data_IF_017846231374
#
_entry.id   IF_017846231374
#
_cell.length_a   1.000
_cell.length_b   1.000
_cell.length_c   1.000
_cell.angle_alpha   90.00
_cell.angle_beta   90.00
_cell.angle_gamma   90.00
#
_symmetry.space_group_name_H-M   'P 1'
#
loop_
_entity.id
_entity.type
_entity.pdbx_description
1 polymer ?
#
# COMPACT_ATOMS: atom_id res chain seq x y z
N UNK A 1 33.67 46.45 16.37
CA UNK A 1 34.46 44.82 16.98
C UNK A 1 33.79 44.49 18.29
N UNK A 2 32.79 43.11 18.34
CA UNK A 2 33.09 42.06 17.09
C UNK A 2 31.55 41.80 17.67
N UNK A 3 31.25 40.67 16.62
CA UNK A 3 29.97 40.32 16.54
C UNK A 3 30.30 38.66 17.11
N UNK A 4 28.90 38.32 17.36
CA UNK A 4 28.25 37.33 17.29
C UNK A 4 27.13 36.55 17.20
N UNK A 5 27.45 35.73 16.49
CA UNK A 5 26.49 34.87 15.51
C UNK A 5 25.63 34.12 16.40
N UNK A 6 24.60 34.14 16.15
CA UNK A 6 23.12 33.13 17.34
C UNK A 6 22.84 32.33 15.77
N UNK A 7 22.32 31.29 16.29
CA UNK A 7 21.57 30.50 15.68
C UNK A 7 20.04 30.71 15.30
N UNK A 8 19.60 31.05 14.59
CA UNK A 8 18.43 30.75 14.45
C UNK A 8 17.75 29.54 13.48
N UNK A 9 16.94 28.92 14.70
CA UNK A 9 15.81 27.80 14.13
C UNK A 9 14.31 28.59 13.69
N UNK A 10 14.29 28.52 12.18
CA UNK A 10 13.03 28.98 12.15
C UNK A 10 12.04 27.42 11.63
N UNK A 11 11.28 27.77 12.62
CA UNK A 11 9.73 26.83 11.81
C UNK A 11 8.56 27.77 11.40
N UNK A 12 8.65 27.15 9.68
CA UNK A 12 7.16 27.88 9.21
C UNK A 12 6.11 26.89 9.21
N UNK A 13 5.07 27.39 9.99
CA UNK A 13 3.77 27.26 9.69
C UNK A 13 2.99 28.06 8.49
N UNK A 14 2.44 27.36 7.69
CA UNK A 14 1.40 28.30 6.69
C UNK A 14 -0.48 27.53 6.91
N UNK A 15 -0.46 29.25 7.23
CA UNK A 15 -2.49 28.63 7.32
C UNK A 15 -2.74 28.75 6.31
N UNK A 16 -3.29 28.82 5.24
CA UNK A 16 -3.98 28.92 3.81
C UNK A 16 -5.48 29.76 4.14
N UNK A 17 -5.84 31.17 4.44
CA UNK A 17 -6.98 31.63 4.26
C UNK A 17 -7.99 31.70 2.93
N UNK A 18 -9.30 31.00 2.45
CA UNK A 18 -9.74 31.50 1.36
C UNK A 18 -10.78 32.56 1.83
N UNK A 19 -11.05 33.55 1.02
CA UNK A 19 -11.96 34.62 0.96
C UNK A 19 -12.72 34.42 -0.42
N UNK A 20 -14.10 34.46 0.28
CA UNK A 20 -15.33 34.41 -0.51
C UNK A 20 -15.95 35.69 -0.99
N UNK A 21 -15.49 35.86 -2.45
CA UNK A 21 -16.30 36.68 -2.86
C UNK A 21 -17.64 36.61 -3.60
N UNK A 22 -18.59 37.14 -3.29
CA UNK A 22 -20.03 37.00 -3.65
C UNK A 22 -20.40 38.00 -5.09
N UNK A 23 -20.75 37.38 -6.20
CA UNK A 23 -21.56 37.70 -7.25
C UNK A 23 -22.95 36.79 -7.65
N UNK A 24 -23.79 37.93 -7.46
CA UNK A 24 -25.06 37.46 -7.72
C UNK A 24 -25.69 36.39 -9.01
N UNK A 25 -26.45 35.62 -8.78
CA UNK A 25 -27.11 34.55 -10.03
C UNK A 25 -28.21 35.14 -10.86
N UNK A 26 -27.62 35.11 -12.39
CA UNK A 26 -28.98 34.99 -12.80
C UNK A 26 -29.97 33.83 -13.52
N UNK A 27 -31.29 33.52 -13.42
CA UNK A 27 -32.01 32.82 -13.31
C UNK A 27 -31.92 32.06 -14.66
N UNK A 28 -31.92 30.98 -14.81
CA UNK A 28 -32.71 30.76 -16.21
C UNK A 28 -33.10 28.82 -16.07
N UNK A 29 -34.67 28.95 -16.36
CA UNK A 29 -35.87 27.93 -16.02
C UNK A 29 -35.12 26.32 -16.61
N UNK A 30 -35.67 25.26 -15.91
CA UNK A 30 -36.08 24.29 -16.83
C UNK A 30 -35.17 23.08 -17.37
N UNK A 31 -34.35 22.69 -16.48
CA UNK A 31 -33.38 21.16 -16.68
C UNK A 31 -34.19 20.09 -16.06
N UNK A 32 -34.70 18.90 -16.22
CA UNK A 32 -34.74 17.97 -15.50
C UNK A 32 -33.98 17.50 -14.17
N UNK A 33 -34.50 17.51 -13.10
CA UNK A 33 -33.39 17.27 -12.01
C UNK A 33 -32.32 16.45 -12.03
N UNK A 34 -31.12 16.95 -12.20
CA UNK A 34 -29.82 16.11 -12.36
C UNK A 34 -29.66 14.81 -11.20
N UNK A 35 -29.11 13.77 -12.11
CA UNK A 35 -29.20 12.50 -11.21
C UNK A 35 -28.81 13.27 -10.51
N UNK A 36 -29.04 12.61 -8.67
CA UNK A 36 -28.84 12.75 -7.70
C UNK A 36 -27.22 13.20 -7.20
N UNK A 37 -26.40 13.81 -7.42
CA UNK A 37 -24.62 14.07 -7.67
C UNK A 37 -24.66 13.62 -6.18
N UNK A 38 -23.97 12.52 -6.37
CA UNK A 38 -23.66 11.70 -5.28
C UNK A 38 -22.56 11.77 -4.82
N UNK A 39 -22.58 12.86 -3.98
CA UNK A 39 -21.33 13.35 -3.04
C UNK A 39 -20.78 11.96 -2.90
N UNK A 40 -19.80 11.33 -3.34
CA UNK A 40 -19.31 10.26 -2.56
C UNK A 40 -19.09 11.21 -0.93
N UNK A 41 -19.16 9.85 0.12
CA UNK A 41 -18.62 10.05 1.41
C UNK A 41 -17.19 11.25 1.89
N UNK A 42 -17.86 12.09 2.51
CA UNK A 42 -16.82 12.94 2.52
C UNK A 42 -15.57 12.21 3.09
N UNK A 43 -14.12 12.85 2.41
CA UNK A 43 -13.09 12.35 1.92
C UNK A 43 -13.02 12.41 3.65
N UNK A 44 -12.65 10.90 3.95
CA UNK A 44 -12.42 11.26 5.48
C UNK A 44 -10.87 12.09 6.08
N UNK A 45 -11.65 12.85 6.70
CA UNK A 45 -11.24 13.58 7.79
C UNK A 45 -11.28 13.61 9.38
N UNK A 46 -10.31 13.42 10.28
CA UNK A 46 -9.89 13.56 11.39
C UNK A 46 -11.52 14.10 12.63
N UNK A 47 -11.95 15.15 12.14
CA UNK A 47 -13.32 15.48 12.41
C UNK A 47 -14.38 14.49 12.39
N UNK A 48 -14.35 14.13 11.12
CA UNK A 48 -15.64 12.87 10.86
C UNK A 48 -15.78 11.43 11.90
N UNK A 49 -14.26 11.33 12.17
CA UNK A 49 -13.65 9.97 12.96
C UNK A 49 -14.15 10.38 14.63
N UNK A 50 -14.04 11.29 15.07
CA UNK A 50 -14.29 11.38 16.33
C UNK A 50 -15.79 11.17 16.81
N UNK A 51 -16.94 11.07 16.23
CA UNK A 51 -18.23 10.75 16.39
C UNK A 51 -18.82 9.73 16.47
N UNK A 52 -17.81 8.67 16.40
CA UNK A 52 -18.34 7.33 15.60
C UNK A 52 -18.22 6.53 16.99
N UNK A 53 -16.67 7.23 18.19
CA UNK A 53 -16.46 6.48 18.93
C UNK A 53 -16.61 6.45 20.46
N UNK A 54 -18.59 6.71 20.64
CA UNK A 54 -18.58 6.95 21.81
C UNK A 54 -19.66 5.09 22.69
N UNK A 55 -19.44 4.45 21.58
CA UNK A 55 -19.97 2.77 21.80
C UNK A 55 -19.04 1.87 21.73
N UNK A 56 -17.82 1.74 22.10
CA UNK A 56 -16.97 0.62 21.53
C UNK A 56 -15.83 0.15 22.71
N UNK A 57 -15.89 -1.11 23.10
CA UNK A 57 -15.16 -1.99 23.72
C UNK A 57 -13.99 -2.35 23.64
N UNK A 58 -12.71 -2.08 23.77
CA UNK A 58 -11.53 -2.84 23.12
C UNK A 58 -11.04 -4.41 23.41
N UNK A 59 -10.91 -5.00 22.16
CA UNK A 59 -9.85 -6.14 22.05
C UNK A 59 -8.79 -6.58 22.00
N UNK A 60 -7.81 -6.56 22.65
CA UNK A 60 -6.36 -7.09 22.75
C UNK A 60 -6.55 -8.55 22.33
N UNK A 61 -6.32 -8.92 20.99
CA UNK A 61 -6.56 -9.68 20.36
C UNK A 61 -6.17 -9.72 19.27
N UNK A 62 -5.75 -11.02 18.25
CA UNK A 62 -5.83 -11.31 16.78
C UNK A 62 -7.53 -11.05 16.35
N UNK A 63 -7.99 -10.46 15.42
CA UNK A 63 -9.40 -10.78 14.73
C UNK A 63 -9.11 -12.52 14.50
N UNK A 64 -9.52 -13.61 15.30
CA UNK A 64 -9.33 -14.56 14.65
C UNK A 64 -10.15 -15.52 13.82
N UNK A 65 -10.99 -14.36 13.64
CA UNK A 65 -12.03 -14.40 12.27
C UNK A 65 -13.27 -12.97 12.90
N UNK A 66 -13.08 -12.07 12.58
CA UNK A 66 -14.35 -11.29 12.31
C UNK A 66 -15.02 -11.16 10.86
N UNK A 67 -15.83 -12.45 10.76
CA UNK A 67 -16.37 -12.56 9.23
C UNK A 67 -18.13 -11.67 9.39
N UNK A 68 -17.65 -10.74 9.04
CA UNK A 68 -19.47 -9.89 9.08
C UNK A 68 -19.50 -10.17 6.99
N UNK A 69 -20.64 -10.19 7.04
CA UNK A 69 -20.68 -9.97 5.20
C UNK A 69 -21.10 -8.58 4.97
N UNK A 70 -20.42 -7.78 4.82
CA UNK A 70 -21.07 -6.62 4.45
C UNK A 70 -21.00 -6.45 2.39
N UNK A 71 -21.71 -5.79 2.07
CA UNK A 71 -22.06 -5.12 0.84
C UNK A 71 -23.38 -3.92 0.42
N UNK A 72 -23.05 -3.52 1.53
CA UNK A 72 -24.15 -2.22 1.50
C UNK A 72 -23.43 -1.07 0.26
N UNK A 73 -24.32 -1.49 -0.72
CA UNK A 73 -24.68 -0.15 -1.56
C UNK A 73 -24.85 1.08 -0.95
N UNK A 74 -23.47 1.60 -1.20
CA UNK A 74 -23.77 3.56 -0.81
C UNK A 74 -24.21 4.17 -2.05
N UNK A 75 -24.77 3.91 -2.79
CA UNK A 75 -25.02 4.33 -3.86
C UNK A 75 -24.06 4.83 -5.03
N UNK A 76 -24.73 4.92 -6.42
CA UNK A 76 -23.28 4.77 -7.26
C UNK A 76 -22.14 4.16 -7.84
N UNK A 77 -22.75 2.81 -7.34
CA UNK A 77 -21.51 1.96 -7.73
C UNK A 77 -20.71 1.15 -6.45
N UNK A 78 -20.67 2.28 -5.41
CA UNK A 78 -19.69 2.19 -4.54
C UNK A 78 -20.56 1.19 -3.52
N UNK A 79 -19.75 0.01 -3.10
CA UNK A 79 -19.96 -0.96 -1.88
C UNK A 79 -18.64 -0.99 -0.75
N UNK A 80 -19.17 -0.72 0.48
CA UNK A 80 -18.67 -0.64 1.46
C UNK A 80 -18.53 -2.39 2.16
N UNK A 81 -16.84 -2.62 2.41
CA UNK A 81 -16.81 -4.15 2.02
C UNK A 81 -16.15 -4.32 3.25
N UNK A 82 -15.65 -3.05 4.38
CA UNK A 82 -15.11 -3.14 5.47
C UNK A 82 -16.30 -2.95 6.37
N UNK A 83 -16.55 -3.95 7.40
CA UNK A 83 -17.40 -3.65 8.62
C UNK A 83 -16.78 -4.05 10.00
N UNK A 84 -16.23 -3.55 10.29
CA UNK A 84 -15.39 -3.08 11.50
C UNK A 84 -16.08 -1.67 12.11
N UNK A 85 -16.37 -1.52 13.18
CA UNK A 85 -17.25 -0.58 14.01
C UNK A 85 -16.69 0.95 13.89
N UNK A 86 -15.64 1.07 13.03
CA UNK A 86 -14.55 2.37 13.44
C UNK A 86 -14.71 3.02 11.67
N UNK A 87 -15.46 4.12 11.68
CA UNK A 87 -15.38 4.28 10.12
C UNK A 87 -14.34 4.97 9.59
N UNK A 88 -13.49 4.06 10.30
CA UNK A 88 -11.89 5.06 9.62
C UNK A 88 -11.32 4.95 8.57
N UNK A 89 -10.68 5.62 8.10
CA UNK A 89 -9.51 5.86 6.92
C UNK A 89 -9.30 4.46 6.15
N UNK A 90 -9.31 3.72 4.90
CA UNK A 90 -8.55 3.14 4.52
C UNK A 90 -8.23 3.48 3.19
N UNK A 91 -6.39 3.57 3.28
CA UNK A 91 -5.78 4.28 1.77
C UNK A 91 -5.04 3.08 1.22
N UNK A 92 -4.36 2.99 0.42
CA UNK A 92 -3.63 2.61 -0.53
C UNK A 92 -3.78 0.96 -0.59
N UNK A 93 -4.96 0.98 -1.42
CA UNK A 93 -5.58 -0.13 -1.74
C UNK A 93 -5.40 -0.98 -2.97
N UNK A 94 -5.97 -2.22 -2.80
CA UNK A 94 -5.71 -3.74 -3.77
C UNK A 94 -6.82 -4.56 -3.82
N UNK A 95 -6.57 -4.54 -5.74
CA UNK A 95 -7.85 -5.43 -5.76
C UNK A 95 -6.91 -6.83 -6.49
N UNK A 96 -7.65 -8.39 -6.96
CA UNK A 96 -7.66 -9.04 -7.66
C UNK A 96 -8.74 -9.91 -8.01
N UNK A 97 -8.88 -10.45 -9.05
CA UNK A 97 -9.95 -10.93 -9.61
C UNK A 97 -9.31 -12.70 -9.78
N UNK A 98 -10.05 -13.82 -9.36
CA UNK A 98 -9.48 -15.36 -9.70
C UNK A 98 -9.62 -15.55 -11.17
N UNK A 99 -8.25 -15.20 -11.64
CA UNK A 99 -8.58 -15.42 -13.07
C UNK A 99 -9.47 -16.99 -13.79
N UNK A 100 -9.71 -17.64 -12.88
CA UNK A 100 -10.41 -19.09 -13.20
C UNK A 100 -11.71 -18.92 -12.82
N UNK A 101 -12.30 -17.88 -11.68
CA UNK A 101 -13.62 -17.33 -11.56
C UNK A 101 -13.96 -16.36 -11.43
N UNK A 102 -14.63 -15.76 -12.04
CA UNK A 102 -14.90 -13.99 -12.06
C UNK A 102 -16.01 -13.38 -10.46
N UNK A 103 -16.72 -14.37 -10.10
CA UNK A 103 -17.19 -14.63 -8.60
C UNK A 103 -16.30 -14.93 -7.13
N UNK A 104 -15.08 -14.59 -7.54
CA UNK A 104 -14.00 -14.78 -6.48
C UNK A 104 -13.21 -13.94 -6.75
N UNK A 105 -13.16 -12.92 -5.50
CA UNK A 105 -12.19 -11.66 -5.60
C UNK A 105 -11.44 -11.35 -4.27
N UNK A 106 -10.39 -10.78 -4.12
CA UNK A 106 -9.84 -10.88 -3.27
C UNK A 106 -9.69 -9.11 -2.72
N UNK A 107 -9.33 -8.54 -2.35
CA UNK A 107 -9.22 -7.06 -2.29
C UNK A 107 -8.20 -6.82 -0.73
N UNK A 108 -7.82 -5.41 -0.80
CA UNK A 108 -6.86 -5.42 0.48
C UNK A 108 -6.52 -3.86 0.98
N UNK A 109 -6.47 -3.28 1.94
CA UNK A 109 -5.99 -2.27 2.37
C UNK A 109 -4.94 -1.92 3.72
N UNK A 110 -4.69 -0.95 3.64
CA UNK A 110 -4.41 0.16 4.99
C UNK A 110 -5.40 0.25 5.87
N UNK A 111 -5.57 -0.60 7.22
CA UNK A 111 -6.49 -0.61 7.87
C UNK A 111 -6.26 0.39 9.18
N UNK A 112 -6.74 1.46 9.48
CA UNK A 112 -6.43 2.18 10.40
C UNK A 112 -7.63 1.72 11.67
N UNK A 113 -7.16 1.38 13.04
CA UNK A 113 -7.73 1.08 13.89
C UNK A 113 -7.31 2.13 15.33
N UNK A 114 -8.40 2.44 15.76
CA UNK A 114 -8.31 3.86 16.73
C UNK A 114 -9.15 2.96 18.43
N UNK A 115 -8.31 2.60 19.20
CA UNK A 115 -8.58 2.10 20.33
C UNK A 115 -8.19 2.87 21.87
N UNK A 116 -8.88 2.71 22.68
CA UNK A 116 -8.33 3.44 24.12
C UNK A 116 -8.05 2.49 24.81
N UNK A 117 -6.90 2.75 25.29
CA UNK A 117 -5.90 1.87 26.44
C UNK A 117 -6.00 2.70 27.82
N UNK A 118 -7.08 2.17 28.64
CA UNK A 118 -6.69 3.90 29.81
C UNK A 118 -7.65 5.11 29.10
N UNK A 119 -6.47 5.69 29.58
CA UNK A 119 -6.64 7.58 29.68
C UNK A 119 -5.84 7.62 28.16
N UNK A 120 -5.17 6.83 27.56
CA UNK A 120 -4.21 6.92 25.90
C UNK A 120 -4.98 6.49 24.91
N UNK A 121 -4.72 7.36 23.92
CA UNK A 121 -5.84 6.52 22.35
C UNK A 121 -4.37 5.97 21.61
N UNK A 122 -4.72 4.65 21.25
CA UNK A 122 -3.80 4.15 20.58
C UNK A 122 -3.92 3.68 18.91
N UNK A 123 -3.14 4.11 18.00
CA UNK A 123 -3.34 3.60 16.79
C UNK A 123 -2.58 2.65 16.44
N UNK A 124 -3.55 1.75 15.49
CA UNK A 124 -3.02 0.37 15.17
C UNK A 124 -3.42 0.54 13.33
N UNK A 125 -2.64 0.43 12.32
CA UNK A 125 -2.56 0.07 11.02
C UNK A 125 -1.51 -1.28 10.69
N UNK A 126 -2.92 -1.98 10.35
CA UNK A 126 -3.20 -3.13 9.58
C UNK A 126 -3.46 -3.43 8.48
N UNK A 127 -2.66 -4.74 7.64
CA UNK A 127 -3.73 -4.95 6.50
C UNK A 127 -4.06 -5.88 6.68
N UNK A 128 -5.78 -5.11 6.23
CA UNK A 128 -7.10 -5.82 6.02
C UNK A 128 -7.28 -6.05 4.98
N UNK A 129 -7.65 -7.98 4.64
CA UNK A 129 -8.01 -8.34 3.98
C UNK A 129 -9.21 -8.73 3.57
N UNK A 130 -10.38 -7.91 2.20
CA UNK A 130 -11.31 -8.58 1.57
C UNK A 130 -11.81 -9.60 1.21
N UNK A 131 -12.28 -10.58 1.04
CA UNK A 131 -12.68 -11.72 0.09
C UNK A 131 -14.06 -11.78 -0.50
N UNK A 132 -14.86 -12.00 -2.04
CA UNK A 132 -15.96 -12.27 -1.82
C UNK A 132 -15.62 -13.55 -3.18
N UNK A 133 -16.85 -14.27 -3.10
CA UNK A 133 -17.44 -15.02 -3.48
C UNK A 133 -18.33 -15.77 -4.47
N UNK A 134 -18.90 -14.04 -4.70
CA UNK A 134 -20.48 -13.45 -5.79
C UNK A 134 -20.09 -12.53 -6.02
N UNK A 135 -19.01 -12.52 -6.58
CA UNK A 135 -18.43 -11.04 -7.70
C UNK A 135 -18.69 -9.78 -7.08
N UNK A 136 -18.57 -9.71 -5.84
CA UNK A 136 -18.53 -8.59 -4.90
C UNK A 136 -19.80 -8.18 -4.31
N UNK A 137 -20.82 -9.00 -3.66
CA UNK A 137 -22.05 -8.64 -3.49
C UNK A 137 -21.90 -8.64 -2.06
N UNK A 138 -21.06 -10.11 -1.52
CA UNK A 138 -20.89 -10.20 -0.44
C UNK A 138 -19.48 -10.12 -0.12
N UNK A 139 -18.88 -9.74 1.17
CA UNK A 139 -17.39 -10.00 1.61
C UNK A 139 -17.18 -10.40 2.94
N UNK A 140 -15.91 -11.29 2.87
CA UNK A 140 -15.46 -11.35 4.35
C UNK A 140 -14.60 -10.58 4.04
N UNK A 141 -13.98 -10.14 5.50
CA UNK A 141 -13.21 -9.58 5.98
C UNK A 141 -12.31 -10.53 7.31
N UNK A 142 -10.77 -9.80 7.52
CA UNK A 142 -10.01 -10.07 8.17
C UNK A 142 -8.76 -9.44 8.28
N UNK A 143 -7.57 -9.75 8.80
CA UNK A 143 -6.25 -9.16 9.08
C UNK A 143 -5.04 -10.17 9.04
N UNK A 144 -4.39 -9.79 7.85
CA UNK A 144 -3.08 -10.00 7.50
C UNK A 144 -2.09 -10.21 9.42
N UNK A 145 -1.53 -11.20 9.69
CA UNK A 145 -0.86 -11.30 10.96
C UNK A 145 0.90 -10.55 10.70
N UNK A 146 1.03 -9.40 11.21
CA UNK A 146 1.99 -8.26 11.61
C UNK A 146 3.35 -9.80 11.47
N UNK A 147 3.51 -10.80 12.29
CA UNK A 147 4.73 -10.89 12.51
C UNK A 147 5.43 -10.70 13.37
N UNK A 148 4.91 -10.19 14.70
CA UNK A 148 5.47 -9.48 15.57
C UNK A 148 5.53 -7.97 15.50
N UNK A 149 5.73 -7.94 14.11
CA UNK A 149 5.98 -6.65 13.67
C UNK A 149 4.66 -5.76 14.38
N UNK A 150 5.51 -3.91 14.88
CA UNK A 150 3.84 -3.39 15.07
C UNK A 150 3.25 -2.43 14.40
N UNK A 151 3.57 -2.87 13.00
CA UNK A 151 2.44 -2.62 11.88
C UNK A 151 2.99 -3.97 10.62
N UNK A 152 1.91 -3.33 9.97
CA UNK A 152 1.84 -3.59 8.62
C UNK A 152 0.71 -2.94 7.50
N UNK A 153 1.76 -3.16 6.04
CA UNK A 153 0.68 -2.24 5.29
C UNK A 153 0.83 -2.84 3.96
N UNK A 154 0.82 -2.04 3.04
CA UNK A 154 0.61 -1.45 1.61
C UNK A 154 0.53 -2.92 0.80
N UNK A 155 -0.96 -3.59 1.17
CA UNK A 155 -1.03 -4.71 0.46
C UNK A 155 -1.19 -4.71 -1.27
N UNK A 156 -0.32 -6.09 -1.32
CA UNK A 156 -0.69 -6.81 -2.69
C UNK A 156 -1.32 -7.91 -2.96
N UNK A 157 -2.16 -8.62 -4.34
CA UNK A 157 -2.79 -9.70 -3.88
C UNK A 157 -2.93 -9.89 -5.39
N UNK A 158 -2.14 -11.60 -5.60
CA UNK A 158 -2.38 -12.42 -6.74
C UNK A 158 -2.41 -13.69 -6.67
N UNK A 159 -3.59 -14.04 -7.58
CA UNK A 159 -3.99 -15.45 -7.84
C UNK A 159 -2.58 -16.52 -8.43
N UNK A 160 -2.41 -17.51 -8.01
CA UNK A 160 -1.91 -18.39 -8.21
C UNK A 160 -2.61 -19.94 -8.83
N UNK A 161 -3.09 -19.57 -10.02
CA UNK A 161 -4.23 -20.44 -10.55
C UNK A 161 -3.52 -22.22 -10.67
N UNK A 162 -2.16 -22.31 -10.97
CA UNK A 162 -1.52 -23.88 -10.92
C UNK A 162 -1.53 -24.46 -9.14
N UNK A 163 -1.52 -23.55 -8.44
CA UNK A 163 -1.10 -24.16 -7.08
C UNK A 163 -2.75 -23.83 -5.82
N UNK A 164 -4.12 -23.26 -6.85
CA UNK A 164 -4.82 -23.09 -6.18
C UNK A 164 -4.98 -22.00 -4.50
N UNK A 165 -3.74 -21.12 -4.45
CA UNK A 165 -3.24 -20.28 -3.71
C UNK A 165 -3.79 -18.85 -4.07
N UNK A 166 -3.98 -17.85 -2.97
CA UNK A 166 -3.99 -16.60 -2.93
C UNK A 166 -2.62 -15.75 -2.33
N UNK A 167 -1.73 -15.06 -2.89
CA UNK A 167 -0.62 -14.49 -2.20
C UNK A 167 -1.15 -13.03 -1.84
N UNK A 168 -0.27 -12.84 -0.63
CA UNK A 168 -0.83 -11.21 0.15
C UNK A 168 -0.16 -11.01 0.55
N UNK A 169 1.30 -9.71 -0.10
CA UNK A 169 2.64 -9.47 0.25
C UNK A 169 1.89 -7.88 1.28
N UNK A 170 2.99 -7.61 2.31
CA UNK A 170 2.65 -6.47 3.21
C UNK A 170 4.20 -5.34 3.30
N UNK A 171 4.08 -4.45 3.47
CA UNK A 171 4.86 -4.13 4.44
C UNK A 171 5.23 -4.53 5.70
N UNK A 172 5.91 -4.57 6.69
CA UNK A 172 5.89 -4.63 8.04
C UNK A 172 7.33 -4.25 8.92
N UNK A 173 6.84 -3.11 9.46
CA UNK A 173 7.78 -2.49 10.77
C UNK A 173 7.64 -2.25 11.68
N UNK A 174 8.55 -2.02 12.24
CA UNK A 174 8.54 -1.58 13.95
C UNK A 174 8.58 -0.07 14.11
N UNK A 175 8.68 0.68 12.95
CA UNK A 175 8.55 2.43 13.23
C UNK A 175 7.11 2.81 13.48
N UNK A 176 6.97 3.64 14.41
CA UNK A 176 5.78 4.41 14.74
C UNK A 176 5.95 5.70 13.75
N UNK A 177 4.40 6.11 13.82
CA UNK A 177 4.16 6.99 12.82
C UNK A 177 4.60 8.70 13.07
N UNK A 178 5.44 8.74 14.27
CA UNK A 178 6.23 10.04 14.46
C UNK A 178 7.71 9.68 15.09
N UNK A 179 8.34 8.50 14.50
CA UNK A 179 9.80 8.42 15.08
C UNK A 179 10.54 7.98 13.48
N UNK A 180 10.17 8.39 12.63
CA UNK A 180 10.72 8.12 10.83
C UNK A 180 10.75 6.31 10.82
N UNK A 181 10.29 5.98 9.88
CA UNK A 181 10.37 5.08 9.57
C UNK A 181 11.80 3.97 9.65
N UNK A 182 11.95 3.09 10.90
CA UNK A 182 12.94 2.71 11.20
C UNK A 182 13.58 1.82 10.52
N UNK A 183 12.75 1.05 9.63
CA UNK A 183 13.10 -0.10 8.75
C UNK A 183 11.75 -0.20 8.34
N UNK A 184 11.50 -1.00 7.14
CA UNK A 184 10.44 -2.02 6.48
C UNK A 184 10.98 -3.27 5.63
N UNK A 185 10.28 -3.91 6.39
CA UNK A 185 10.74 -5.41 4.92
C UNK A 185 9.73 -6.13 4.43
N UNK A 186 9.60 -6.76 3.68
CA UNK A 186 9.00 -7.37 2.72
C UNK A 186 8.47 -8.79 3.52
N UNK A 187 7.21 -9.12 3.28
CA UNK A 187 6.63 -10.15 3.71
C UNK A 187 4.90 -11.03 2.83
N UNK A 188 5.07 -12.11 2.99
CA UNK A 188 4.07 -12.45 1.77
C UNK A 188 3.57 -13.74 2.92
N UNK A 189 2.08 -13.54 3.03
CA UNK A 189 1.22 -14.31 3.60
C UNK A 189 0.69 -15.08 2.39
N UNK A 190 0.06 -16.26 2.18
CA UNK A 190 -0.49 -16.99 1.32
C UNK A 190 -2.08 -18.13 2.23
N UNK A 191 -2.60 -17.71 1.32
CA UNK A 191 -4.19 -18.95 1.69
C UNK A 191 -4.12 -20.26 0.59
N UNK A 192 -4.64 -20.69 1.47
CA UNK A 192 -5.27 -22.05 0.46
C UNK A 192 -6.61 -22.79 0.79
N UNK A 193 -7.31 -21.55 0.52
CA UNK A 193 -8.93 -21.78 1.15
C UNK A 193 -9.52 -20.45 0.64
N UNK A 194 -8.65 -20.06 -0.30
CA UNK A 194 -9.27 -18.82 -1.38
C UNK A 194 -9.86 -17.85 -0.93
N UNK A 195 -8.39 -17.40 -0.17
CA UNK A 195 -8.45 -15.79 1.09
C UNK A 195 -9.59 -15.62 1.45
N UNK A 196 -10.19 -16.96 2.38
CA UNK A 196 -10.61 -16.93 3.40
C UNK A 196 -9.88 -16.80 4.77
N UNK A 197 -8.58 -17.13 4.75
CA UNK A 197 -7.73 -17.38 5.81
C UNK A 197 -6.33 -17.23 5.47
N UNK A 198 -5.21 -16.50 5.68
CA UNK A 198 -3.79 -16.43 5.31
C UNK A 198 -3.35 -17.00 6.58
N UNK A 199 -1.98 -17.59 5.96
CA UNK A 199 -0.89 -18.52 6.94
C UNK A 199 -0.15 -17.27 7.43
N UNK A 200 0.51 -17.72 8.47
CA UNK A 200 1.73 -16.95 8.60
C UNK A 200 2.20 -16.57 7.74
N UNK A 201 3.18 -15.01 7.65
CA UNK A 201 3.56 -14.62 6.24
C UNK A 201 5.40 -15.15 6.36
N UNK A 202 5.85 -15.47 5.30
CA UNK A 202 6.73 -15.01 5.28
C UNK A 202 8.09 -14.03 4.75
N UNK A 203 9.20 -14.29 5.20
CA UNK A 203 9.92 -13.13 4.98
C UNK A 203 10.61 -12.65 3.20
N UNK A 204 10.07 -11.68 2.47
CA UNK A 204 11.02 -12.19 1.28
C UNK A 204 12.70 -11.24 0.94
N UNK A 205 12.02 -10.18 1.66
CA UNK A 205 13.38 -9.11 1.94
C UNK A 205 13.29 -8.39 3.11
N UNK A 206 14.19 -8.09 4.20
CA UNK A 206 14.57 -7.07 5.23
C UNK A 206 14.79 -6.16 5.30
N UNK A 207 14.08 -5.45 5.97
CA UNK A 207 14.39 -3.95 6.60
C UNK A 207 15.87 -4.07 7.56
N UNK A 208 16.30 -3.33 7.27
CA UNK A 208 17.84 -3.28 8.28
C UNK A 208 18.33 -2.07 9.23
N UNK A 209 18.55 -1.66 10.10
CA UNK A 209 19.05 -0.46 10.63
C UNK A 209 18.07 -0.10 12.02
N UNK A 210 18.29 1.30 11.90
CA UNK A 210 17.38 1.82 13.38
C UNK A 210 16.99 3.36 13.04
N UNK A 211 18.22 4.40 12.58
CA UNK A 211 18.60 5.72 12.67
C UNK A 211 19.47 6.18 11.40
N UNK A 212 20.17 5.29 11.23
CA UNK A 212 21.60 5.00 10.58
C UNK A 212 21.73 3.90 10.12
N UNK A 213 21.94 3.93 8.67
CA UNK A 213 22.10 2.63 7.77
C UNK A 213 21.41 2.34 7.80
N UNK A 214 20.33 3.06 7.22
CA UNK A 214 18.69 2.46 7.17
C UNK A 214 18.84 1.68 5.74
N UNK A 215 17.40 0.60 5.74
CA UNK A 215 17.33 -0.25 4.55
C UNK A 215 15.55 -0.09 4.98
N UNK A 216 15.15 0.13 4.55
CA UNK A 216 13.88 0.60 3.87
C UNK A 216 13.11 0.12 2.77
N UNK A 217 12.34 -1.21 2.57
CA UNK A 217 11.34 -1.85 1.75
C UNK A 217 10.00 -1.42 1.32
N UNK A 218 9.60 -0.70 0.18
CA UNK A 218 8.82 -0.53 0.26
C UNK A 218 7.71 -0.92 -0.95
N UNK A 219 6.27 -1.02 -0.98
CA UNK A 219 5.18 -1.46 -2.01
C UNK A 219 5.79 -2.99 -2.65
N UNK A 220 5.05 -3.81 -1.75
CA UNK A 220 5.63 -5.42 -2.30
C UNK A 220 4.60 -5.30 -3.36
N UNK A 221 4.77 -5.31 -4.74
CA UNK A 221 3.84 -5.44 -5.66
C UNK A 221 3.94 -6.90 -6.06
N UNK A 222 3.27 -7.57 -6.17
CA UNK A 222 3.02 -8.71 -6.75
C UNK A 222 2.42 -9.17 -8.22
N UNK A 223 3.13 -10.51 -8.48
CA UNK A 223 2.48 -10.46 -9.62
C UNK A 223 2.69 -12.90 -9.74
N UNK A 224 2.12 -13.60 -10.49
CA UNK A 224 1.61 -14.57 -10.34
C UNK A 224 2.20 -15.02 -12.41
N UNK A 225 2.71 -15.86 -12.66
CA UNK A 225 3.11 -16.51 -13.59
C UNK A 225 1.44 -17.16 -13.64
N UNK A 226 0.18 -17.33 -14.43
CA UNK A 226 -0.62 -17.91 -14.60
C UNK A 226 -0.74 -18.19 -16.37
N UNK A 227 0.60 -18.72 -16.97
CA UNK A 227 0.48 -18.89 -18.42
C UNK A 227 0.83 -20.36 -18.11
N UNK A 228 -0.03 -21.69 -18.70
CA UNK A 228 0.21 -22.95 -18.61
C UNK A 228 1.40 -23.89 -19.51
N UNK A 229 1.65 -22.78 -20.47
CA UNK A 229 2.75 -22.70 -21.94
C UNK A 229 4.06 -22.34 -20.86
N UNK A 230 4.11 -21.27 -20.04
CA UNK A 230 5.21 -20.63 -19.63
C UNK A 230 5.86 -21.81 -19.20
N UNK A 231 7.34 -21.77 -19.32
CA UNK A 231 7.99 -22.61 -18.26
C UNK A 231 8.26 -22.03 -16.75
N UNK A 232 7.61 -20.86 -16.67
CA UNK A 232 7.71 -20.60 -15.20
C UNK A 232 6.00 -20.47 -14.63
N UNK A 233 5.34 -21.83 -15.07
CA UNK A 233 4.08 -21.42 -14.69
C UNK A 233 3.86 -21.88 -13.15
N UNK A 234 3.32 -21.28 -12.46
CA UNK A 234 2.63 -21.42 -11.27
C UNK A 234 4.20 -20.18 -10.26
N UNK A 235 5.20 -19.33 -10.69
CA UNK A 235 6.06 -18.85 -10.46
C UNK A 235 5.40 -17.34 -10.16
N UNK A 236 5.61 -17.39 -8.57
CA UNK A 236 5.26 -15.76 -7.91
C UNK A 236 6.43 -14.86 -7.70
N UNK A 237 6.36 -13.66 -8.41
CA UNK A 237 7.17 -12.61 -8.27
C UNK A 237 6.66 -11.67 -7.14
N UNK A 238 7.69 -11.08 -6.21
CA UNK A 238 7.50 -9.68 -5.75
C UNK A 238 8.60 -9.47 -5.95
N UNK A 239 8.00 -7.41 -6.32
CA UNK A 239 8.76 -6.15 -6.48
C UNK A 239 8.59 -5.25 -5.60
N UNK A 240 10.01 -4.22 -5.24
CA UNK A 240 9.80 -3.56 -4.09
C UNK A 240 10.75 -2.33 -4.44
N UNK A 241 10.39 -1.33 -4.12
CA UNK A 241 11.71 -0.34 -4.14
C UNK A 241 12.59 -0.99 -2.82
N UNK A 242 13.72 -0.43 -2.85
CA UNK A 242 15.02 -0.62 -1.71
C UNK A 242 15.48 0.84 -1.41
N UNK A 243 14.82 1.29 -0.45
CA UNK A 243 15.71 2.70 -0.18
C UNK A 243 16.23 2.46 0.66
N UNK A 244 18.04 3.10 0.22
CA UNK A 244 19.36 2.79 1.28
C UNK A 244 19.52 4.49 1.67
N UNK A 245 19.74 4.26 2.96
CA UNK A 245 19.98 5.86 3.58
C UNK A 245 21.35 5.53 4.44
N UNK A 246 22.30 6.57 3.92
CA UNK A 246 23.85 6.51 5.23
C UNK A 246 23.66 6.47 6.15
N UNK A 247 24.96 6.67 6.66
CA UNK A 247 25.17 6.92 8.60
C UNK A 247 24.49 8.17 9.19
N UNK A 248 24.06 8.95 8.39
CA UNK A 248 23.24 10.46 8.83
C UNK A 248 21.84 10.47 8.30
N UNK A 249 21.72 9.11 7.82
CA UNK A 249 20.17 9.67 7.49
C UNK A 249 19.63 9.93 6.27
N UNK A 250 20.88 10.44 5.46
CA UNK A 250 20.99 11.12 4.29
C UNK A 250 20.20 9.87 3.04
N UNK A 251 19.43 10.12 2.02
CA UNK A 251 18.96 9.38 0.89
C UNK A 251 20.05 9.02 0.27
N UNK A 252 20.35 7.64 -0.30
CA UNK A 252 21.13 7.07 -1.07
C UNK A 252 20.82 6.51 -2.82
N UNK A 253 19.94 5.69 -2.29
CA UNK A 253 18.93 5.58 -3.45
C UNK A 253 17.99 4.40 -3.02
N UNK A 254 17.26 4.20 -4.57
CA UNK A 254 16.06 3.72 -4.53
C UNK A 254 15.71 2.64 -5.82
N UNK A 255 16.56 1.68 -5.66
CA UNK A 255 16.69 0.73 -6.77
C UNK A 255 14.93 0.09 -6.58
N UNK A 256 14.56 -0.16 -7.97
CA UNK A 256 13.93 -1.39 -7.92
C UNK A 256 14.62 -3.04 -7.35
N UNK A 257 14.27 -3.84 -6.79
CA UNK A 257 14.47 -5.32 -6.54
C UNK A 257 13.44 -5.97 -7.17
N UNK A 258 13.68 -7.44 -7.24
CA UNK A 258 12.94 -8.73 -7.97
C UNK A 258 13.55 -9.31 -6.81
N UNK A 259 12.62 -10.59 -6.07
CA UNK A 259 12.26 -11.98 -6.10
C UNK A 259 11.56 -12.89 -6.14
N UNK A 260 11.72 -14.12 -6.26
CA UNK A 260 10.73 -15.09 -6.66
C UNK A 260 10.24 -16.19 -6.00
N UNK A 261 9.44 -16.96 -6.31
CA UNK A 261 9.25 -18.07 -5.20
C UNK A 261 8.64 -19.00 -6.51
N UNK A 262 9.36 -20.62 -6.15
CA UNK A 262 8.48 -21.28 -6.96
C UNK A 262 7.43 -22.88 -6.50
N UNK A 263 7.26 -22.24 -4.98
CA UNK A 263 6.96 -23.41 -3.94
C UNK A 263 5.80 -23.11 -3.49
N UNK A 264 5.10 -21.97 -3.66
CA UNK A 264 3.55 -21.23 -3.76
C UNK A 264 4.38 -20.25 -2.31
N UNK A 265 5.27 -19.64 -2.77
CA UNK A 265 5.61 -18.39 -1.36
C UNK A 265 6.38 -19.21 0.14
N UNK A 266 6.62 -20.15 -0.01
CA UNK A 266 7.71 -20.80 0.88
C UNK A 266 8.95 -20.48 1.18
N UNK A 267 9.64 -20.48 0.38
CA UNK A 267 11.07 -19.58 -0.15
C UNK A 267 10.91 -18.64 -1.00
N UNK A 268 11.55 -17.96 -0.81
CA UNK A 268 12.30 -16.71 -1.92
C UNK A 268 13.29 -16.89 -2.12
N UNK A 269 13.74 -16.42 -3.75
CA UNK A 269 14.72 -16.10 -4.33
C UNK A 269 15.94 -15.11 -3.08
N UNK A 270 17.56 -15.22 -3.64
CA UNK A 270 17.65 -13.86 -3.12
C UNK A 270 17.53 -12.54 -4.06
N UNK A 271 17.36 -11.74 -3.10
CA UNK A 271 16.59 -10.08 -4.52
C UNK A 271 17.56 -9.51 -4.92
N UNK A 272 17.55 -9.25 -6.36
CA UNK A 272 18.27 -8.77 -7.03
C UNK A 272 17.60 -7.69 -7.94
N UNK A 273 18.05 -6.17 -7.65
CA UNK A 273 18.08 -5.52 -8.69
C UNK A 273 17.71 -5.62 -9.83
N UNK A 274 16.63 -4.86 -10.51
CA UNK A 274 16.49 -5.15 -11.92
C UNK A 274 16.22 -3.40 -12.21
N UNK A 275 16.96 -2.72 -11.82
CA UNK A 275 16.91 -1.32 -11.99
C UNK A 275 18.13 -1.07 -12.99
N UNK A 276 18.27 -0.47 -14.31
CA UNK A 276 18.91 -0.67 -14.97
C UNK A 276 19.91 0.44 -14.85
N UNK A 277 20.56 0.67 -16.20
CA UNK A 277 21.48 2.03 -16.89
C UNK A 277 20.87 2.62 -17.64
N UNK A 278 21.03 4.16 -17.92
CA UNK A 278 21.09 4.77 -19.23
C UNK A 278 21.63 6.44 -19.01
N UNK A 279 22.01 6.37 -20.25
CA UNK A 279 22.57 8.12 -20.13
C UNK A 279 21.70 9.02 -20.79
N UNK A 280 20.05 8.32 -20.71
CA UNK A 280 19.44 9.62 -21.13
C UNK A 280 18.49 9.99 -19.80
N UNK A 281 17.94 8.23 -20.11
CA UNK A 281 16.80 8.02 -18.75
C UNK A 281 17.09 8.46 -17.53
N UNK A 282 18.12 8.40 -17.01
CA UNK A 282 19.26 8.58 -15.58
C UNK A 282 20.14 9.77 -15.71
N UNK A 283 19.98 10.48 -15.88
CA UNK A 283 20.48 11.69 -16.75
C UNK A 283 20.82 12.85 -15.65
N UNK A 284 19.80 13.22 -14.84
CA UNK A 284 19.46 14.06 -14.25
C UNK A 284 18.60 14.06 -12.61
N UNK A 285 20.02 12.76 -12.15
CA UNK A 285 19.50 12.19 -10.31
C UNK A 285 19.43 13.32 -9.77
N UNK A 286 18.39 13.37 -8.48
CA UNK A 286 18.31 14.15 -7.15
C UNK A 286 20.03 13.59 -6.30
N UNK A 287 20.85 12.53 -6.59
CA UNK A 287 21.83 12.29 -6.04
C UNK A 287 23.07 12.05 -7.14
N UNK A 288 24.17 13.31 -7.42
CA UNK A 288 25.06 12.98 -8.32
C UNK A 288 25.90 11.81 -8.57
N UNK A 289 25.60 11.22 -7.43
CA UNK A 289 26.25 9.64 -7.22
C UNK A 289 26.01 8.71 -7.84
N UNK A 290 24.34 8.59 -8.46
CA UNK A 290 23.61 7.83 -9.20
C UNK A 290 23.83 8.54 -11.04
N UNK A 291 24.54 9.26 -11.59
CA UNK A 291 24.65 9.37 -12.96
C UNK A 291 24.82 8.22 -13.82
N UNK A 292 23.66 8.27 -14.53
CA UNK A 292 23.68 7.05 -15.25
C UNK A 292 23.09 5.71 -15.08
N UNK A 293 22.90 5.25 -13.87
CA UNK A 293 22.34 4.68 -12.94
C UNK A 293 20.91 4.63 -12.39
N UNK A 294 19.75 4.06 -13.02
CA UNK A 294 18.96 4.37 -12.80
C UNK A 294 18.01 3.68 -11.34
N UNK A 295 18.59 4.33 -10.47
CA UNK A 295 18.33 3.68 -8.86
C UNK A 295 18.10 4.92 -8.29
N UNK A 296 17.34 6.08 -8.91
CA UNK A 296 16.29 6.79 -7.54
C UNK A 296 14.45 6.42 -8.54
N UNK A 297 14.38 5.37 -7.87
CA UNK A 297 12.85 4.79 -9.00
C UNK A 297 11.64 4.18 -7.68
N UNK A 298 11.02 4.24 -8.13
CA UNK A 298 9.82 3.75 -6.94
C UNK A 298 8.65 3.29 -7.83
N UNK A 299 7.59 2.77 -6.89
CA UNK A 299 6.01 2.08 -7.40
C UNK A 299 6.29 1.24 -8.32
N UNK A 300 6.82 -0.33 -8.36
CA UNK A 300 7.09 -0.76 -9.39
C UNK A 300 5.99 -1.94 -9.20
N UNK A 301 5.42 -1.95 -10.58
CA UNK A 301 4.42 -3.43 -10.96
C UNK A 301 4.66 -3.76 -12.10
N UNK A 302 4.52 -5.52 -11.47
CA UNK A 302 5.30 -6.56 -12.39
C UNK A 302 3.66 -7.02 -12.75
N UNK A 303 3.76 -7.54 -14.12
CA UNK A 303 2.63 -8.08 -15.19
C UNK A 303 3.53 -9.20 -15.77
N UNK A 304 3.27 -10.50 -15.99
CA UNK A 304 3.21 -11.37 -16.33
C UNK A 304 2.51 -11.11 -17.90
N UNK A 305 2.93 -11.41 -19.08
CA UNK A 305 2.38 -11.37 -20.57
C UNK A 305 2.36 -12.50 -20.83
N UNK A 306 1.12 -12.21 -21.92
CA UNK A 306 0.64 -14.04 -22.28
C UNK A 306 1.87 -15.47 -22.23
N UNK A 307 2.91 -14.61 -23.17
CA UNK A 307 4.11 -15.11 -23.54
C UNK A 307 5.09 -15.90 -22.28
N UNK A 308 4.51 -15.71 -20.72
CA UNK A 308 5.47 -16.10 -19.62
C UNK A 308 6.49 -14.93 -19.25
N UNK A 309 6.45 -13.70 -20.41
CA UNK A 309 7.63 -13.17 -20.19
C UNK A 309 7.06 -11.64 -18.94
N UNK A 310 7.92 -12.19 -18.01
CA UNK A 310 7.76 -10.95 -16.64
C UNK A 310 7.93 -9.13 -17.25
N UNK A 311 6.95 -8.72 -17.12
CA UNK A 311 6.97 -6.90 -17.69
C UNK A 311 7.35 -6.15 -15.83
N UNK A 312 7.85 -5.33 -15.88
CA UNK A 312 8.59 -4.59 -14.32
C UNK A 312 8.22 -3.41 -15.05
N UNK A 313 7.24 -2.15 -14.64
CA UNK A 313 7.09 -0.92 -14.97
C UNK A 313 7.65 -0.25 -13.66
N UNK A 314 8.04 0.99 -13.42
CA UNK A 314 8.18 1.60 -12.29
C UNK A 314 8.11 3.42 -12.75
N UNK A 315 8.04 4.27 -11.82
CA UNK A 315 8.35 5.71 -12.01
C UNK A 315 10.12 5.65 -11.38
N UNK A 316 11.05 6.80 -12.62
CA UNK A 316 12.26 6.94 -12.20
C UNK A 316 12.24 8.53 -12.50
N UNK A 317 12.63 8.67 -10.92
CA UNK A 317 13.12 10.08 -10.75
C UNK A 317 13.64 10.93 -11.15
N UNK A 318 14.82 10.43 -12.21
CA UNK A 318 16.04 11.03 -12.53
C UNK A 318 15.74 11.53 -14.14
N UNK A 319 14.38 11.22 -14.61
CA UNK A 319 14.33 11.78 -15.59
C UNK A 319 12.91 12.64 -15.88
N UNK A 320 12.67 13.80 -16.29
CA UNK A 320 12.03 14.78 -16.04
C UNK A 320 11.84 15.01 -17.56
N UNK A 321 10.47 14.65 -18.27
CA UNK A 321 10.25 14.55 -19.54
C UNK A 321 9.98 15.73 -19.77
N UNK A 322 9.83 16.31 -21.05
CA UNK A 322 9.94 17.58 -21.95
C UNK A 322 8.59 18.33 -21.06
N UNK A 323 8.39 19.11 -20.48
CA UNK A 323 7.35 19.66 -19.74
C UNK A 323 6.55 20.46 -20.84
N UNK A 324 5.77 19.47 -20.98
CA UNK A 324 4.95 20.39 -22.10
C UNK A 324 3.75 20.76 -21.54
N UNK A 325 4.10 22.50 -21.69
CA UNK A 325 2.88 23.47 -20.90
C UNK A 325 1.85 23.60 -22.10
#
# INVERSE_FOLDING_TARGET
MVRRNSIILVALLTALTLTATLAPTALAKNSKPPPSQYNGPPISGLLASAADFSGETPGIGTVDKATCTDGTDLGGGNIRINCDAINLPHNEVTIAIDPTNPNHIVAGSNDYELFFQGNSVVQRVIAGYYTSFDAGKTWLNGHINPDGFTFNGDPAVAFNTKLGLVHYGTINSNGGQAAGFATASILLSTSSDGGQTFGFPKVVALGTGSSRNVLFNDKPYIAVDNNPTSPFYGRLYVTWTHFTFDQFGRYISSPIFLSFSDDGGQTFSAGKEISGTSSTLCANPGNSFNSNICNENQFSTPVVGPDGTLYVSYQNDEFQGPQTG
#
